data_IF_050348642317
#
_entry.id   IF_050348642317
#
_cell.length_a   1.000
_cell.length_b   1.000
_cell.length_c   1.000
_cell.angle_alpha   90.00
_cell.angle_beta   90.00
_cell.angle_gamma   90.00
#
_symmetry.space_group_name_H-M   'P 1'
#
loop_
_entity.id
_entity.type
_entity.pdbx_description
1 polymer ?
#
# COMPACT_ATOMS: atom_id res chain seq x y z
N UNK A 1 5.46 -19.09 21.53
CA UNK A 1 5.60 -19.94 22.49
C UNK A 1 4.76 -19.14 23.81
N UNK A 2 4.04 -20.31 24.11
CA UNK A 2 3.17 -20.32 25.43
C UNK A 2 2.92 -21.46 26.02
N UNK A 3 2.70 -21.55 27.16
CA UNK A 3 2.84 -22.36 28.16
C UNK A 3 1.24 -23.00 28.80
N UNK A 4 0.63 -24.58 28.64
CA UNK A 4 -0.33 -24.57 28.93
C UNK A 4 -0.74 -25.07 30.69
N UNK A 5 -1.87 -25.18 31.26
CA UNK A 5 -1.96 -25.27 32.18
C UNK A 5 -1.04 -25.79 33.27
N UNK A 6 -0.69 -27.25 32.51
CA UNK A 6 0.60 -27.69 33.32
C UNK A 6 1.70 -27.47 33.02
N UNK A 7 2.19 -26.31 32.81
CA UNK A 7 3.26 -25.64 32.39
C UNK A 7 4.25 -25.79 31.51
N UNK A 8 3.44 -26.97 30.52
CA UNK A 8 3.89 -27.08 29.18
C UNK A 8 4.08 -26.65 28.04
N UNK A 9 5.82 -26.10 27.89
CA UNK A 9 5.57 -25.83 26.63
C UNK A 9 5.55 -25.52 25.22
N UNK A 10 4.45 -24.82 24.91
CA UNK A 10 4.40 -25.15 23.51
C UNK A 10 5.39 -25.27 22.32
N UNK A 11 5.17 -25.42 21.33
CA UNK A 11 6.91 -25.00 20.18
C UNK A 11 6.71 -23.54 19.72
N UNK A 12 7.93 -23.09 19.33
CA UNK A 12 7.55 -21.67 18.68
C UNK A 12 7.30 -21.74 17.34
N UNK A 13 6.21 -20.49 17.36
CA UNK A 13 5.85 -20.17 15.96
C UNK A 13 6.63 -19.97 15.16
N UNK A 14 6.35 -20.52 13.64
CA UNK A 14 6.91 -19.80 12.19
C UNK A 14 7.82 -18.34 12.52
N UNK A 15 8.82 -17.71 11.71
CA UNK A 15 9.29 -16.72 12.35
C UNK A 15 8.99 -15.54 11.42
N UNK A 16 7.58 -14.73 12.26
CA UNK A 16 7.27 -13.26 11.63
C UNK A 16 8.44 -12.73 10.75
N UNK A 17 8.15 -11.92 9.81
CA UNK A 17 8.25 -10.89 9.58
C UNK A 17 8.02 -9.65 9.25
N UNK A 18 8.46 -8.55 9.70
CA UNK A 18 7.56 -7.21 9.17
C UNK A 18 8.55 -6.41 9.11
N UNK A 19 8.32 -4.74 7.76
CA UNK A 19 9.25 -3.84 7.74
C UNK A 19 8.70 -2.69 8.23
N UNK A 20 9.43 -1.39 8.81
CA UNK A 20 8.78 -0.33 8.91
C UNK A 20 8.58 0.12 7.33
N UNK A 21 7.10 1.10 7.79
CA UNK A 21 6.71 2.13 6.61
C UNK A 21 7.48 3.29 6.54
N UNK A 22 7.59 4.15 5.76
CA UNK A 22 7.88 5.86 6.15
C UNK A 22 7.59 6.30 7.08
N UNK A 23 8.92 6.67 7.46
CA UNK A 23 8.34 7.55 9.23
C UNK A 23 8.48 9.09 9.01
N UNK A 24 9.41 9.44 8.38
CA UNK A 24 9.76 11.09 8.34
C UNK A 24 9.11 11.29 6.68
N UNK A 25 8.68 12.43 6.52
CA UNK A 25 7.96 12.98 5.48
C UNK A 25 8.88 13.57 4.45
N UNK A 26 10.14 13.41 5.00
CA UNK A 26 11.50 13.68 3.77
C UNK A 26 11.56 12.02 3.48
N UNK A 27 11.23 10.76 3.87
CA UNK A 27 11.38 9.80 3.11
C UNK A 27 10.27 9.53 1.75
N UNK A 28 8.97 10.39 1.97
CA UNK A 28 8.13 10.39 1.05
C UNK A 28 8.50 11.26 -0.74
N UNK A 29 8.92 10.70 -1.10
CA UNK A 29 9.35 11.15 -2.85
C UNK A 29 7.96 11.18 -3.99
N UNK A 30 6.62 10.43 -3.52
CA UNK A 30 5.84 10.94 -4.27
C UNK A 30 4.97 12.04 -4.32
N UNK A 31 4.60 12.53 -5.01
CA UNK A 31 3.87 13.41 -5.06
C UNK A 31 2.09 13.16 -5.24
N UNK A 32 1.27 14.13 -4.75
CA UNK A 32 -0.53 13.77 -4.83
C UNK A 32 -0.44 14.29 -6.14
N UNK A 33 -1.64 13.37 -6.40
CA UNK A 33 -2.28 12.95 -7.70
C UNK A 33 -3.46 12.93 -7.99
N UNK A 34 -4.21 13.64 -8.35
CA UNK A 34 -5.82 13.73 -8.94
C UNK A 34 -6.50 14.51 -9.62
N UNK A 35 -7.46 14.08 -9.94
CA UNK A 35 -8.40 14.83 -10.98
C UNK A 35 -7.91 16.20 -11.55
N UNK A 36 -8.68 16.56 -12.43
CA UNK A 36 -8.43 18.23 -12.87
C UNK A 36 -10.01 18.97 -12.29
N UNK A 37 -9.59 19.94 -11.41
CA UNK A 37 -10.91 20.10 -10.94
C UNK A 37 -12.04 20.76 -11.67
N UNK A 38 -11.22 20.86 -12.85
CA UNK A 38 -12.58 20.98 -14.24
C UNK A 38 -13.06 19.48 -14.77
N UNK A 39 -12.69 18.70 -14.67
CA UNK A 39 -13.30 16.91 -15.03
C UNK A 39 -14.82 17.12 -14.76
N UNK A 40 -15.08 17.67 -12.98
CA UNK A 40 -16.23 17.57 -12.90
C UNK A 40 -17.06 18.99 -12.51
N UNK A 41 -17.21 19.90 -13.15
CA UNK A 41 -17.83 21.19 -12.96
C UNK A 41 -19.12 21.33 -12.19
N UNK A 42 -19.63 20.36 -11.77
CA UNK A 42 -21.31 20.04 -11.61
C UNK A 42 -21.29 19.52 -10.05
N UNK A 43 -20.47 20.36 -8.69
CA UNK A 43 -20.49 19.60 -7.45
C UNK A 43 -21.45 19.41 -6.90
N UNK A 44 -22.67 19.12 -7.38
CA UNK A 44 -23.92 18.67 -6.79
C UNK A 44 -23.95 17.04 -7.63
N UNK A 45 -23.30 16.68 -8.58
CA UNK A 45 -22.79 15.09 -8.80
C UNK A 45 -22.06 14.27 -7.65
N UNK A 46 -21.80 13.24 -7.70
CA UNK A 46 -21.43 12.31 -7.05
C UNK A 46 -20.00 11.95 -8.12
N UNK A 47 -18.81 12.71 -7.45
CA UNK A 47 -17.86 12.64 -8.43
C UNK A 47 -17.00 11.18 -8.46
N UNK A 48 -16.81 10.07 -9.52
CA UNK A 48 -16.67 8.83 -9.49
C UNK A 48 -15.42 8.56 -8.92
N UNK A 49 -15.09 7.90 -8.61
CA UNK A 49 -13.36 7.14 -8.48
C UNK A 49 -12.67 6.88 -9.63
N UNK A 50 -11.46 8.28 -9.71
CA UNK A 50 -11.07 7.89 -10.42
C UNK A 50 -9.65 6.62 -10.57
N UNK A 51 -9.51 6.22 -11.67
CA UNK A 51 -8.75 5.48 -11.97
C UNK A 51 -7.04 6.48 -12.41
N UNK A 52 -6.07 5.82 -12.07
CA UNK A 52 -4.54 6.16 -12.07
C UNK A 52 -3.91 4.51 -12.88
N UNK A 53 -3.32 5.21 -13.79
CA UNK A 53 -2.48 4.22 -14.23
C UNK A 53 -1.04 4.41 -14.56
N UNK A 54 0.22 3.62 -14.19
CA UNK A 54 1.29 3.61 -14.83
C UNK A 54 1.89 2.79 -14.93
N UNK A 55 2.53 2.69 -16.30
CA UNK A 55 3.71 1.54 -16.95
C UNK A 55 4.95 1.87 -16.77
N UNK A 56 5.44 0.87 -16.14
CA UNK A 56 7.09 0.87 -16.24
C UNK A 56 7.44 -0.29 -15.98
N UNK A 57 9.02 0.01 -16.53
CA UNK A 57 9.93 -1.50 -16.71
C UNK A 57 11.12 -1.84 -15.78
N UNK A 58 11.30 -3.11 -15.02
CA UNK A 58 12.06 -2.93 -14.77
C UNK A 58 13.08 -3.80 -15.31
N UNK A 59 14.63 -3.28 -15.44
CA UNK A 59 15.37 -3.99 -16.37
C UNK A 59 16.03 -4.86 -15.42
N UNK A 60 16.42 -5.13 -14.36
CA UNK A 60 17.30 -5.92 -13.40
C UNK A 60 16.46 -6.86 -12.77
N UNK A 61 16.76 -8.12 -12.66
CA UNK A 61 16.30 -8.93 -11.65
C UNK A 61 15.74 -8.63 -10.47
N UNK A 62 14.60 -8.83 -9.92
CA UNK A 62 13.37 -8.37 -9.21
C UNK A 62 13.86 -9.40 -7.98
N UNK A 63 14.58 -8.74 -6.80
CA UNK A 63 14.64 -9.84 -5.66
C UNK A 63 13.24 -9.49 -4.64
N UNK A 64 13.34 -8.31 -4.74
CA UNK A 64 12.16 -7.50 -3.78
C UNK A 64 11.38 -6.40 -4.20
N UNK A 65 10.36 -6.27 -3.80
CA UNK A 65 9.94 -4.69 -4.02
C UNK A 65 8.73 -4.51 -2.75
N UNK A 66 8.92 -3.23 -2.79
CA UNK A 66 7.66 -2.74 -2.00
C UNK A 66 7.33 -1.67 -2.52
N UNK A 67 5.64 -1.41 -2.37
CA UNK A 67 5.47 -0.58 -2.45
C UNK A 67 4.84 0.54 -1.13
N UNK A 68 4.91 1.75 -1.57
CA UNK A 68 4.75 2.43 -0.60
C UNK A 68 3.27 3.59 -0.94
N UNK A 69 2.35 3.09 -0.57
CA UNK A 69 0.89 3.70 -0.78
C UNK A 69 0.22 4.74 -0.17
N UNK A 70 -0.69 5.95 -0.46
CA UNK A 70 -1.24 6.87 0.84
C UNK A 70 -2.98 7.27 -0.20
N UNK A 71 -3.46 7.16 0.58
CA UNK A 71 -4.75 7.62 -0.44
C UNK A 71 -5.39 8.53 0.76
N UNK A 72 -6.23 9.98 0.26
CA UNK A 72 -7.26 10.27 1.06
C UNK A 72 -8.68 9.43 1.09
N UNK A 73 -8.84 8.73 1.85
CA UNK A 73 -10.30 7.81 1.77
C UNK A 73 -9.84 6.47 1.40
N UNK A 74 -11.05 5.92 0.89
CA UNK A 74 -10.68 4.52 0.06
C UNK A 74 -9.90 4.26 -1.20
N UNK A 75 -9.30 3.52 -1.36
CA UNK A 75 -8.30 3.41 -2.50
C UNK A 75 -8.13 1.28 -2.49
N UNK A 76 -7.71 1.05 -4.32
CA UNK A 76 -7.54 0.06 -4.23
C UNK A 76 -6.16 -0.17 -5.34
N UNK A 77 -4.86 -0.84 -5.29
CA UNK A 77 -4.12 -0.98 -5.88
C UNK A 77 -3.95 -2.29 -6.47
N UNK A 78 -3.67 -2.22 -7.72
CA UNK A 78 -3.52 -3.72 -8.62
C UNK A 78 -2.37 -3.63 -9.44
N UNK A 79 -1.37 -4.34 -9.28
CA UNK A 79 -0.35 -4.87 -9.84
C UNK A 79 -0.26 -5.67 -10.85
N UNK A 80 -0.18 -4.94 -12.26
CA UNK A 80 -0.24 -6.21 -13.60
C UNK A 80 -1.62 -7.06 -13.59
N UNK A 81 -3.07 -6.19 -13.03
CA UNK A 81 -4.20 -6.73 -13.00
C UNK A 81 -4.68 -7.63 -11.53
N UNK A 82 -3.69 -7.50 -10.92
CA UNK A 82 -4.06 -8.49 -9.53
C UNK A 82 -3.90 -7.55 -8.08
#
# INVERSE_FOLDING_TARGET
>A
MVWDEAGEASPWSETGRWTMGLLEPSDWTARWIGNREDAYPDSTLTTPAPYFRKTFRINKPVKQAKAYICGLGFYEMYLNGE
#
